data_IF_309149893084
#
_entry.id   IF_309149893084
#
_cell.length_a   1.000
_cell.length_b   1.000
_cell.length_c   1.000
_cell.angle_alpha   90.00
_cell.angle_beta   90.00
_cell.angle_gamma   90.00
#
_symmetry.space_group_name_H-M   'P 1'
#
loop_
_entity.id
_entity.type
_entity.pdbx_description
1 polymer ?
#
# COMPACT_ATOMS: atom_id res chain seq x y z
N UNK A 1 -20.42 -38.85 13.21
CA UNK A 1 -20.24 -37.54 13.03
C UNK A 1 -19.36 -37.00 14.06
N UNK A 2 -19.68 -37.18 15.23
CA UNK A 2 -18.98 -36.35 16.48
C UNK A 2 -17.94 -35.68 16.85
N UNK A 3 -16.45 -36.97 16.86
CA UNK A 3 -15.41 -37.04 16.62
C UNK A 3 -14.95 -35.93 15.84
N UNK A 4 -15.28 -35.42 14.81
CA UNK A 4 -14.40 -34.44 13.99
C UNK A 4 -14.68 -33.21 14.53
N UNK A 5 -16.09 -32.58 15.16
CA UNK A 5 -16.54 -31.40 15.78
C UNK A 5 -15.50 -31.25 17.04
N UNK A 6 -15.28 -32.19 17.64
CA UNK A 6 -14.72 -32.33 19.31
C UNK A 6 -13.09 -31.92 18.73
N UNK A 7 -12.58 -32.61 17.76
CA UNK A 7 -11.08 -32.26 17.15
C UNK A 7 -11.04 -30.70 17.10
N UNK A 8 -11.84 -29.80 16.04
CA UNK A 8 -11.59 -29.04 14.99
C UNK A 8 -11.81 -28.25 16.43
N UNK A 9 -12.86 -28.08 17.43
CA UNK A 9 -12.79 -27.39 18.50
C UNK A 9 -11.44 -27.29 19.26
N UNK A 10 -11.00 -28.48 19.57
CA UNK A 10 -9.35 -28.00 20.52
C UNK A 10 -8.19 -27.47 19.89
N UNK A 11 -8.30 -27.87 18.34
CA UNK A 11 -7.69 -26.99 17.34
C UNK A 11 -7.59 -26.05 17.50
N UNK A 12 -8.81 -25.35 17.13
CA UNK A 12 -8.69 -23.85 17.81
C UNK A 12 -8.47 -23.33 18.72
N UNK A 13 -9.12 -24.17 19.72
CA UNK A 13 -8.79 -23.76 21.11
C UNK A 13 -7.12 -23.15 21.62
N UNK A 14 -6.50 -24.52 21.12
CA UNK A 14 -4.68 -24.31 21.29
C UNK A 14 -4.11 -23.40 20.64
N UNK A 15 -4.87 -23.33 18.50
CA UNK A 15 -4.61 -21.87 18.08
C UNK A 15 -4.70 -20.58 18.74
N UNK A 16 -5.69 -20.34 19.51
CA UNK A 16 -6.55 -19.24 20.51
C UNK A 16 -5.26 -18.95 21.14
N UNK A 17 -4.77 -19.50 21.92
CA UNK A 17 -4.08 -19.69 23.30
C UNK A 17 -2.88 -19.07 22.20
N UNK A 18 -2.27 -20.05 20.89
CA UNK A 18 -0.61 -19.58 20.55
C UNK A 18 -0.42 -18.21 19.94
N UNK A 19 -1.55 -17.38 19.42
CA UNK A 19 -1.69 -16.16 19.03
C UNK A 19 -2.46 -15.02 19.74
N UNK A 20 -2.94 -15.47 21.46
CA UNK A 20 -3.71 -14.54 21.24
C UNK A 20 -4.23 -13.85 21.04
N UNK A 21 -5.31 -14.07 20.49
CA UNK A 21 -6.43 -13.65 19.48
C UNK A 21 -7.26 -12.43 19.62
N UNK A 22 -7.69 -13.06 21.08
CA UNK A 22 -8.65 -11.59 21.57
C UNK A 22 -7.02 -10.72 22.27
N UNK A 23 -6.39 -10.38 22.70
CA UNK A 23 -5.15 -9.60 22.61
C UNK A 23 -5.47 -8.76 21.83
N UNK A 24 -5.22 -9.31 20.38
CA UNK A 24 -4.71 -8.50 19.51
C UNK A 24 -6.12 -7.75 19.12
N UNK A 25 -7.14 -8.01 19.12
CA UNK A 25 -8.17 -7.10 18.76
C UNK A 25 -8.32 -6.32 20.36
N UNK A 26 -7.76 -6.64 21.17
CA UNK A 26 -8.05 -5.12 22.47
C UNK A 26 -7.13 -4.36 21.81
N UNK A 27 -5.95 -4.66 21.61
CA UNK A 27 -4.87 -3.60 20.96
C UNK A 27 -5.76 -3.06 19.88
N UNK A 28 -5.83 -3.70 18.88
CA UNK A 28 -7.03 -3.01 17.54
C UNK A 28 -7.49 -1.87 18.06
N UNK A 29 -8.53 -1.98 19.00
CA UNK A 29 -9.26 -1.57 19.64
C UNK A 29 -8.19 0.34 20.38
N UNK A 30 -7.20 -0.08 20.33
CA UNK A 30 -6.38 1.05 20.95
C UNK A 30 -5.63 1.30 19.56
N UNK A 31 -5.99 1.22 18.84
CA UNK A 31 -5.74 1.58 17.36
C UNK A 31 -3.69 0.80 17.36
N UNK A 32 -3.48 0.24 18.17
CA UNK A 32 -2.08 -0.39 18.10
C UNK A 32 -2.29 -2.01 17.58
N UNK A 33 -0.62 -2.29 17.47
CA UNK A 33 -0.63 -3.66 17.19
C UNK A 33 0.00 -4.56 18.38
N UNK A 34 -0.59 -5.73 18.46
CA UNK A 34 -0.46 -6.48 19.45
C UNK A 34 1.06 -7.45 18.69
N UNK A 35 2.42 -7.97 19.97
CA UNK A 35 3.70 -8.36 19.25
C UNK A 35 3.16 -9.42 18.48
N UNK A 36 1.78 -10.85 19.04
CA UNK A 36 1.14 -12.09 18.21
C UNK A 36 0.82 -11.66 17.11
N UNK A 37 0.66 -10.39 16.78
CA UNK A 37 0.23 -10.40 15.33
C UNK A 37 0.99 -10.33 14.31
N UNK A 38 2.16 -9.98 14.18
CA UNK A 38 3.17 -9.63 13.82
C UNK A 38 3.62 -11.54 13.20
N UNK A 39 3.45 -12.12 13.90
CA UNK A 39 3.82 -13.17 14.87
C UNK A 39 2.99 -14.55 13.01
N UNK A 40 1.21 -14.52 13.45
CA UNK A 40 0.52 -14.79 12.68
C UNK A 40 0.45 -14.71 11.40
N UNK A 41 1.09 -13.42 10.92
CA UNK A 41 1.05 -12.58 9.64
C UNK A 41 2.34 -13.26 9.37
N UNK A 42 3.36 -13.75 9.52
CA UNK A 42 4.36 -14.36 9.18
C UNK A 42 4.26 -15.56 8.82
N UNK A 43 3.83 -16.50 9.75
CA UNK A 43 3.21 -17.98 9.43
C UNK A 43 2.00 -17.96 8.40
N UNK A 44 1.26 -16.82 7.94
CA UNK A 44 0.40 -16.82 7.05
C UNK A 44 1.40 -16.76 5.83
N UNK A 45 2.46 -16.12 5.66
CA UNK A 45 2.76 -15.85 4.43
C UNK A 45 4.18 -16.77 4.07
N UNK A 46 4.35 -17.58 5.31
CA UNK A 46 4.59 -19.11 5.02
C UNK A 46 3.87 -20.68 4.71
N UNK A 47 2.76 -19.89 4.44
CA UNK A 47 1.77 -20.98 4.14
C UNK A 47 0.89 -21.38 5.44
N UNK A 48 0.70 -21.13 6.54
CA UNK A 48 -0.14 -21.61 7.46
C UNK A 48 -1.12 -20.65 7.61
N UNK A 49 -2.20 -21.29 8.91
CA UNK A 49 -3.16 -20.56 9.23
C UNK A 49 -3.82 -19.61 8.25
N UNK A 50 -4.20 -20.34 6.83
CA UNK A 50 -4.48 -19.26 6.00
C UNK A 50 -6.19 -18.70 6.04
N UNK A 51 -6.77 -19.64 7.14
CA UNK A 51 -8.20 -19.38 7.44
C UNK A 51 -8.12 -18.02 8.49
N UNK A 52 -6.95 -17.36 8.99
CA UNK A 52 -7.17 -16.31 9.55
C UNK A 52 -6.39 -14.97 8.84
N UNK A 53 -6.41 -15.28 7.24
CA UNK A 53 -6.17 -14.02 6.99
C UNK A 53 -7.11 -12.99 6.81
N UNK A 54 -8.43 -13.30 6.90
CA UNK A 54 -9.71 -12.21 7.05
C UNK A 54 -9.34 -11.25 8.69
N UNK A 55 -9.37 -12.63 9.48
CA UNK A 55 -8.89 -11.87 10.87
C UNK A 55 -8.09 -10.84 11.06
N UNK A 56 -6.85 -11.13 10.18
CA UNK A 56 -5.59 -10.39 10.06
C UNK A 56 -5.87 -9.09 9.65
N UNK A 57 -6.34 -9.09 8.37
CA UNK A 57 -6.97 -7.85 7.30
C UNK A 57 -7.20 -7.05 8.13
N UNK A 58 -8.95 -7.81 9.25
CA UNK A 58 -9.75 -7.00 9.74
C UNK A 58 -9.58 -5.68 10.75
N UNK A 59 -7.90 -6.66 11.31
CA UNK A 59 -7.23 -5.96 12.44
C UNK A 59 -6.23 -5.11 11.85
N UNK A 60 -5.75 -4.93 10.77
CA UNK A 60 -4.98 -4.12 10.31
C UNK A 60 -5.75 -2.70 9.47
N UNK A 61 -6.70 -3.44 8.78
CA UNK A 61 -7.96 -2.02 8.55
C UNK A 61 -8.50 -1.10 9.78
N UNK A 62 -8.66 -2.15 11.18
CA UNK A 62 -9.21 -1.46 12.38
C UNK A 62 -7.94 -0.20 12.82
N UNK A 63 -6.86 -0.96 12.98
CA UNK A 63 -5.74 0.00 13.26
C UNK A 63 -5.05 1.25 12.30
N UNK A 64 -5.04 1.03 11.21
CA UNK A 64 -4.77 2.33 10.35
C UNK A 64 -5.90 3.38 10.48
N UNK A 65 -7.31 2.78 10.55
CA UNK A 65 -8.87 3.54 10.24
C UNK A 65 -8.09 4.55 11.80
N UNK A 66 -8.38 4.05 12.84
CA UNK A 66 -8.10 4.61 14.65
C UNK A 66 -6.74 5.63 13.90
N UNK A 67 -5.97 5.04 13.60
CA UNK A 67 -4.52 6.01 13.61
C UNK A 67 -4.26 7.60 12.65
N UNK A 68 -4.97 6.60 11.77
CA UNK A 68 -4.80 7.28 10.22
C UNK A 68 -6.44 8.91 10.54
N UNK A 69 -6.06 10.13 11.10
CA UNK A 69 -7.19 11.20 10.76
C UNK A 69 -7.27 11.28 9.40
N UNK A 70 -6.69 11.54 8.26
CA UNK A 70 -7.45 11.80 6.86
C UNK A 70 -6.69 11.11 5.93
N UNK A 71 -8.03 10.48 5.38
CA UNK A 71 -8.65 9.28 4.27
C UNK A 71 -9.07 9.89 3.50
N UNK A 72 -8.52 9.59 2.35
CA UNK A 72 -9.06 9.95 0.70
C UNK A 72 -9.68 8.66 0.18
N UNK A 73 -10.76 8.54 -0.60
CA UNK A 73 -11.83 7.30 -0.66
C UNK A 73 -10.32 6.77 -2.29
N UNK A 74 -10.39 5.83 -2.74
CA UNK A 74 -9.56 5.31 -4.01
C UNK A 74 -9.81 6.09 -4.97
N UNK A 75 -11.07 5.96 -5.34
CA UNK A 75 -11.61 6.80 -7.13
C UNK A 75 -10.54 8.69 -6.70
N UNK A 76 -11.60 8.85 -5.51
CA UNK A 76 -11.19 10.69 -5.29
C UNK A 76 -9.79 10.71 -5.12
N UNK A 77 -8.65 9.32 -4.44
CA UNK A 77 -7.23 10.15 -4.47
C UNK A 77 -6.73 9.65 -5.87
N UNK A 78 -6.98 8.59 -6.89
CA UNK A 78 -6.47 8.75 -8.12
C UNK A 78 -7.15 9.48 -8.64
N UNK A 79 -8.47 9.73 -9.19
CA UNK A 79 -8.56 11.39 -9.70
C UNK A 79 -7.30 12.53 -9.39
N UNK A 80 -7.37 12.80 -8.06
CA UNK A 80 -6.34 13.92 -7.41
C UNK A 80 -4.92 13.74 -8.27
N UNK A 81 -4.66 12.73 -7.91
CA UNK A 81 -3.11 11.74 -8.32
C UNK A 81 -3.43 12.72 -10.29
N UNK A 82 -4.18 12.17 -10.82
CA UNK A 82 -4.28 12.05 -12.22
C UNK A 82 -4.18 13.48 -13.10
N UNK A 83 -5.06 14.47 -12.23
CA UNK A 83 -5.31 15.66 -12.51
C UNK A 83 -3.96 16.31 -12.41
N UNK A 84 -3.21 16.33 -10.92
CA UNK A 84 -1.92 16.42 -10.33
C UNK A 84 -0.82 16.08 -11.49
N UNK A 85 -1.07 14.87 -12.11
CA UNK A 85 -0.27 14.29 -13.30
C UNK A 85 -0.14 14.93 -14.36
N UNK A 86 -1.20 15.56 -14.89
CA UNK A 86 -1.92 16.42 -15.88
C UNK A 86 -0.85 18.08 -15.71
N UNK A 87 -1.34 18.50 -14.51
CA UNK A 87 -0.68 19.80 -13.97
C UNK A 87 0.77 19.41 -14.25
N UNK A 88 1.24 18.25 -13.64
CA UNK A 88 2.75 18.28 -13.83
C UNK A 88 3.77 18.14 -15.08
N UNK A 89 2.40 17.69 -15.86
CA UNK A 89 2.76 17.75 -17.23
C UNK A 89 3.07 18.14 -18.06
N UNK A 90 1.82 19.83 -17.99
CA UNK A 90 1.83 20.85 -18.37
C UNK A 90 2.72 22.03 -17.90
N UNK A 91 3.39 21.95 -16.50
CA UNK A 91 4.50 22.59 -16.02
C UNK A 91 5.99 22.04 -16.57
N UNK A 92 5.91 20.62 -17.37
CA UNK A 92 7.02 21.24 -18.49
C UNK A 92 7.36 21.27 -19.34
N UNK A 93 6.33 22.01 -19.75
CA UNK A 93 6.12 22.79 -20.78
C UNK A 93 6.71 24.15 -20.70
N UNK A 94 6.60 24.42 -19.10
CA UNK A 94 7.13 25.77 -19.06
C UNK A 94 9.06 25.85 -18.42
N UNK A 95 9.49 27.21 -18.58
CA UNK A 95 10.77 26.90 -18.31
C UNK A 95 11.03 27.27 -17.05
N UNK A 96 12.18 27.46 -16.21
CA UNK A 96 13.15 27.89 -15.41
C UNK A 96 12.35 26.77 -13.90
N UNK A 97 11.75 27.61 -13.07
CA UNK A 97 11.56 27.31 -12.00
C UNK A 97 10.02 26.33 -11.83
N UNK A 98 9.56 26.34 -13.20
CA UNK A 98 7.81 25.87 -12.97
C UNK A 98 8.16 24.36 -13.79
N UNK A 99 9.60 24.37 -15.01
CA UNK A 99 9.84 22.59 -15.73
C UNK A 99 10.34 22.04 -14.05
N UNK A 100 11.19 22.49 -13.38
CA UNK A 100 11.64 22.31 -12.24
C UNK A 100 10.80 21.13 -11.16
N UNK A 101 9.41 21.72 -10.78
CA UNK A 101 8.62 21.75 -10.29
C UNK A 101 7.71 20.30 -10.71
N UNK A 102 7.68 21.20 -11.97
CA UNK A 102 6.56 19.07 -12.84
C UNK A 102 7.66 18.32 -12.57
N UNK A 103 8.64 18.42 -13.11
CA UNK A 103 9.90 17.22 -13.14
C UNK A 103 9.68 16.69 -11.82
N UNK A 104 9.55 17.62 -10.64
CA UNK A 104 10.14 16.73 -8.70
C UNK A 104 8.51 16.47 -9.00
N UNK A 105 7.31 16.50 -9.26
CA UNK A 105 6.35 16.18 -8.86
C UNK A 105 6.03 14.94 -9.15
N UNK A 106 6.14 14.78 -10.73
CA UNK A 106 5.82 13.41 -11.28
C UNK A 106 6.36 12.28 -10.46
N UNK A 107 7.83 11.59 -9.48
CA UNK A 107 7.78 11.10 -9.51
C UNK A 107 6.98 10.34 -8.81
N UNK A 108 6.39 11.97 -7.57
CA UNK A 108 6.23 11.76 -6.61
C UNK A 108 4.50 10.92 -6.44
N UNK A 109 3.95 11.06 -7.75
CA UNK A 109 2.57 10.89 -8.31
C UNK A 109 2.50 9.24 -8.69
N UNK A 110 3.40 9.24 -9.62
CA UNK A 110 3.50 7.94 -10.27
C UNK A 110 3.72 6.78 -9.66
N UNK A 111 4.48 6.83 -8.50
CA UNK A 111 4.72 6.27 -7.44
C UNK A 111 3.60 5.34 -6.70
N UNK A 112 2.83 5.81 -6.17
CA UNK A 112 1.81 5.10 -6.03
C UNK A 112 0.54 4.78 -6.91
N UNK A 113 0.65 5.59 -8.17
CA UNK A 113 0.07 5.34 -9.08
C UNK A 113 0.40 3.58 -9.32
N UNK A 114 1.60 3.36 -9.74
CA UNK A 114 2.19 1.85 -10.03
C UNK A 114 2.28 0.94 -9.55
N UNK A 115 2.25 1.30 -7.96
CA UNK A 115 1.88 0.49 -7.24
C UNK A 115 -0.01 0.30 -7.03
N UNK A 116 -1.05 0.85 -7.37
CA UNK A 116 -2.07 0.87 -7.22
C UNK A 116 -2.56 0.16 -8.36
N UNK A 117 -1.92 0.13 -9.91
CA UNK A 117 -2.50 -0.56 -11.50
C UNK A 117 -1.99 -1.98 -10.75
N UNK A 118 -0.76 -1.55 -10.68
CA UNK A 118 -0.11 -3.38 -10.65
C UNK A 118 -0.66 -4.30 -9.53
N UNK A 119 -1.15 -3.68 -8.78
CA UNK A 119 -1.77 -4.08 -7.47
C UNK A 119 -3.17 -4.90 -7.39
N UNK A 120 -3.81 -4.12 -8.48
CA UNK A 120 -5.35 -4.35 -9.12
C UNK A 120 -4.95 -5.21 -10.28
N UNK A 121 -4.15 -5.51 -11.44
CA UNK A 121 -3.58 -6.18 -12.54
C UNK A 121 -3.55 -7.91 -11.09
N UNK A 122 -2.88 -7.91 -10.34
CA UNK A 122 -2.54 -9.01 -9.78
C UNK A 122 -3.72 -9.60 -8.49
N UNK A 123 -4.69 -8.80 -8.20
CA UNK A 123 -5.80 -8.99 -7.22
C UNK A 123 -5.56 -8.76 -6.05
N UNK A 124 -4.48 -7.74 -5.33
CA UNK A 124 -4.36 -6.86 -4.35
C UNK A 124 -4.95 -5.75 -4.35
N UNK A 125 -5.90 -5.42 -3.39
CA UNK A 125 -6.96 -3.67 -3.44
C UNK A 125 -6.31 -3.26 -2.31
N UNK A 126 -7.22 -1.73 -2.28
CA UNK A 126 -6.92 -0.95 -1.78
C UNK A 126 -7.46 0.01 -1.16
N UNK A 127 -7.67 0.51 0.20
CA UNK A 127 -8.35 0.80 0.76
C UNK A 127 -9.09 2.31 0.81
N UNK A 128 -7.74 2.79 0.98
CA UNK A 128 -8.05 4.72 1.16
C UNK A 128 -6.55 5.28 0.88
N UNK A 129 -6.57 6.52 0.55
CA UNK A 129 -5.08 7.11 0.22
C UNK A 129 -5.30 7.96 1.78
N UNK A 130 -3.88 8.20 2.38
CA UNK A 130 -3.88 9.00 3.47
C UNK A 130 -2.42 9.88 3.55
N UNK A 131 -1.86 10.93 4.25
CA UNK A 131 -0.93 11.43 3.97
C UNK A 131 0.36 10.89 4.82
N UNK A 132 1.44 10.41 4.81
CA UNK A 132 2.44 9.89 5.56
C UNK A 132 3.54 10.36 5.06
N UNK A 133 4.81 10.11 5.25
CA UNK A 133 6.27 10.64 5.00
C UNK A 133 6.57 11.49 6.56
N UNK A 134 8.08 11.78 6.91
CA UNK A 134 8.30 12.64 7.51
C UNK A 134 7.43 14.07 7.64
N UNK A 135 7.35 14.74 6.67
CA UNK A 135 6.27 15.79 6.25
C UNK A 135 4.77 15.49 6.21
N UNK A 136 4.25 14.47 6.69
CA UNK A 136 2.98 14.10 6.61
C UNK A 136 2.25 14.57 5.27
N UNK A 137 2.49 14.88 4.38
CA UNK A 137 1.88 14.92 2.81
C UNK A 137 1.99 14.14 1.75
N UNK A 138 2.98 13.00 1.84
CA UNK A 138 3.55 12.29 0.96
C UNK A 138 2.02 11.01 0.65
N UNK A 139 1.34 10.95 -0.47
CA UNK A 139 0.26 10.61 -1.13
C UNK A 139 0.78 9.25 -0.63
N UNK A 140 0.26 8.28 0.27
CA UNK A 140 0.29 6.94 0.83
C UNK A 140 -0.46 6.03 0.37
N UNK A 141 -0.98 5.00 0.01
CA UNK A 141 -2.14 4.05 -0.26
C UNK A 141 -2.08 2.81 0.50
N UNK A 142 -3.11 2.86 1.43
CA UNK A 142 -3.38 1.67 2.56
C UNK A 142 -3.61 0.51 1.35
N UNK A 143 -3.07 -0.24 1.51
CA UNK A 143 -3.07 -1.71 1.07
C UNK A 143 -4.55 -2.57 1.74
N UNK A 144 -4.97 -3.18 1.20
CA UNK A 144 -6.09 -4.15 1.83
C UNK A 144 -4.99 -5.23 1.95
N UNK A 145 -4.89 -5.47 3.47
CA UNK A 145 -4.07 -6.51 4.09
C UNK A 145 -4.51 -8.24 3.89
N UNK A 146 -5.62 -8.14 3.80
CA UNK A 146 -6.28 -9.92 3.19
C UNK A 146 -6.06 -9.73 1.86
N UNK A 147 -6.51 -9.18 1.16
CA UNK A 147 -6.01 -9.58 -0.31
C UNK A 147 -4.68 -9.21 -0.51
N UNK A 148 -4.08 -8.69 0.06
CA UNK A 148 -2.30 -8.71 -0.12
C UNK A 148 -1.71 -9.92 0.69
N UNK A 149 -2.47 -10.38 1.43
CA UNK A 149 -1.47 -11.79 1.89
C UNK A 149 -2.36 -13.48 1.09
N UNK A 150 -3.59 -13.10 0.42
CA UNK A 150 -3.93 -13.81 -0.39
C UNK A 150 -2.86 -14.20 -1.77
N UNK A 151 -2.72 -12.85 -2.32
CA UNK A 151 -0.95 -12.79 -3.61
C UNK A 151 -0.33 -13.58 -3.05
N UNK A 152 0.54 -14.08 -4.50
CA UNK A 152 1.36 -14.92 -3.64
C UNK A 152 2.62 -14.16 -3.39
N UNK A 153 3.85 -14.52 -3.08
CA UNK A 153 5.23 -13.76 -2.69
C UNK A 153 5.31 -12.86 -4.27
N UNK A 154 5.39 -13.76 -5.20
CA UNK A 154 5.84 -13.10 -6.50
C UNK A 154 5.30 -12.29 -6.98
N UNK A 155 3.59 -11.81 -6.86
CA UNK A 155 2.81 -10.93 -7.03
C UNK A 155 2.57 -9.61 -6.22
N UNK A 156 3.03 -9.91 -4.88
CA UNK A 156 3.20 -8.88 -4.02
C UNK A 156 4.66 -8.21 -4.26
N UNK A 157 5.62 -8.72 -4.50
CA UNK A 157 6.94 -8.27 -4.95
C UNK A 157 7.24 -7.57 -6.55
N UNK A 158 6.38 -7.74 -7.14
CA UNK A 158 5.92 -7.38 -8.50
C UNK A 158 5.23 -5.98 -7.96
N UNK A 159 4.05 -5.86 -7.13
CA UNK A 159 3.50 -4.70 -7.06
C UNK A 159 4.46 -3.84 -6.09
N UNK A 160 5.22 -4.34 -4.87
CA UNK A 160 5.99 -3.23 -4.40
C UNK A 160 7.06 -2.70 -5.47
N UNK A 161 7.65 -3.09 -6.39
CA UNK A 161 9.14 -3.02 -7.29
C UNK A 161 8.59 -1.86 -8.06
N UNK A 162 7.05 -2.09 -9.02
CA UNK A 162 6.54 -1.32 -9.89
C UNK A 162 6.70 -0.09 -9.31
N UNK A 163 6.14 0.69 -8.07
CA UNK A 163 6.51 1.95 -7.51
C UNK A 163 8.21 2.44 -7.79
N UNK A 164 8.81 1.43 -7.22
CA UNK A 164 10.05 1.77 -6.75
C UNK A 164 11.17 1.63 -8.65
N UNK A 165 10.72 1.00 -10.01
CA UNK A 165 10.65 1.07 -11.30
C UNK A 165 10.03 2.12 -11.79
N UNK A 166 8.93 3.31 -11.60
CA UNK A 166 8.01 3.82 -11.90
C UNK A 166 8.70 5.54 -12.05
N UNK A 167 9.54 5.49 -10.66
CA UNK A 167 10.12 6.38 -9.83
C UNK A 167 11.26 7.01 -11.09
N UNK A 168 12.03 5.84 -10.91
CA UNK A 168 13.29 5.82 -11.52
C UNK A 168 13.45 5.86 -13.04
N UNK A 169 12.67 5.40 -13.45
CA UNK A 169 11.85 5.68 -15.11
C UNK A 169 11.73 7.48 -15.21
N UNK A 170 10.57 7.64 -14.42
CA UNK A 170 10.00 9.43 -14.60
C UNK A 170 10.89 10.01 -14.10
N UNK A 171 12.16 9.86 -13.16
CA UNK A 171 13.00 10.98 -12.79
C UNK A 171 14.30 10.83 -13.86
N UNK A 172 14.60 9.52 -14.45
CA UNK A 172 15.60 9.48 -15.69
C UNK A 172 14.80 10.18 -16.90
N UNK A 173 13.74 9.65 -17.02
CA UNK A 173 13.27 10.71 -18.55
C UNK A 173 12.89 11.95 -18.10
N UNK A 174 13.04 13.01 -16.90
CA UNK A 174 12.75 14.16 -16.66
C UNK A 174 14.37 14.62 -16.48
N UNK A 175 14.90 14.24 -16.43
CA UNK A 175 16.89 14.50 -16.82
C UNK A 175 16.87 14.14 -18.29
N UNK A 176 16.63 13.26 -18.99
CA UNK A 176 16.82 13.38 -20.45
C UNK A 176 16.18 14.90 -20.73
N UNK A 177 14.85 14.74 -20.97
CA UNK A 177 13.87 16.06 -21.08
C UNK A 177 14.69 17.23 -20.96
N UNK A 178 14.91 17.41 -19.81
CA UNK A 178 15.95 18.94 -19.61
C UNK A 178 16.86 18.72 -20.38
N UNK A 179 17.65 18.27 -20.88
CA UNK A 179 19.04 18.14 -21.59
C UNK A 179 17.91 18.59 -23.09
N UNK A 180 17.44 17.55 -23.96
CA UNK A 180 16.24 17.92 -25.07
C UNK A 180 16.27 19.49 -25.00
N UNK A 181 14.97 19.82 -23.94
CA UNK A 181 14.66 21.61 -23.45
C UNK A 181 15.61 22.59 -24.10
N UNK A 182 16.92 22.14 -23.68
CA UNK A 182 17.81 23.68 -23.43
C UNK A 182 18.76 23.59 -25.11
N UNK A 183 18.66 22.14 -25.62
CA UNK A 183 19.09 22.02 -27.17
C UNK A 183 17.80 23.01 -27.66
N UNK A 184 16.55 22.55 -27.68
CA UNK A 184 15.48 23.71 -28.53
C UNK A 184 15.97 25.06 -28.24
N UNK A 185 16.59 25.68 -26.98
CA UNK A 185 16.47 27.25 -26.83
C UNK A 185 17.23 27.79 -27.44
N UNK A 186 18.81 27.25 -28.21
CA UNK A 186 19.81 27.70 -28.59
C UNK A 186 19.69 27.97 -30.02
#
# INVERSE_FOLDING_TARGET
MHTKSIINKKCNKLKKIMFDLEEIEEYAEKGKYHKSFWKLVDEIKKGKFKEYIDFVGRIDEKVYRKRTKIKVGISIGNSILLVLLIISIFLLTREGYLFLLGALCIPWIVHPLAHYITGKVYGINFLFYFPNGPAKVEPTLKIDYATYLRASARKRAYMHASGVIATLLSAFLMVVLSFLSKQNAL
#
